data_IF_589053696195
#
_entry.id   IF_589053696195
#
_cell.length_a   1.000
_cell.length_b   1.000
_cell.length_c   1.000
_cell.angle_alpha   90.00
_cell.angle_beta   90.00
_cell.angle_gamma   90.00
#
_symmetry.space_group_name_H-M   'P 1'
#
loop_
_entity.id
_entity.type
_entity.pdbx_description
1 polymer ?
#
# COMPACT_ATOMS: atom_id res chain seq x y z
N UNK A 1 -4.58 8.65 61.50
CA UNK A 1 -3.65 10.04 62.09
C UNK A 1 -3.90 11.01 61.02
N UNK A 2 -5.18 12.24 61.12
CA UNK A 2 -5.26 13.47 59.90
C UNK A 2 -4.47 14.40 60.76
N UNK A 3 -4.03 15.81 59.87
CA UNK A 3 -3.47 16.92 60.53
C UNK A 3 -2.43 17.21 58.67
N UNK A 4 -2.13 18.32 58.39
CA UNK A 4 -2.56 20.17 58.36
C UNK A 4 -2.36 20.49 56.81
N UNK A 5 -3.35 20.71 56.21
CA UNK A 5 -3.18 22.52 56.00
C UNK A 5 -2.01 23.01 55.73
N UNK A 6 -1.58 24.28 54.59
CA UNK A 6 -2.34 25.03 54.11
C UNK A 6 -2.17 25.58 52.80
N UNK A 7 -3.10 26.40 52.22
CA UNK A 7 -2.95 27.39 51.17
C UNK A 7 -2.12 28.64 51.47
N UNK A 8 -1.19 28.97 50.56
CA UNK A 8 -1.06 30.42 50.02
C UNK A 8 -0.67 30.89 49.09
N UNK A 9 -0.89 31.99 47.85
CA UNK A 9 -1.48 32.74 47.93
C UNK A 9 -0.23 34.00 46.85
N UNK A 10 0.01 34.33 45.32
CA UNK A 10 0.78 35.31 45.20
C UNK A 10 0.72 35.43 43.89
N UNK A 11 -0.26 36.01 43.15
CA UNK A 11 -0.97 37.71 43.01
C UNK A 11 -0.04 38.42 42.83
N UNK A 12 -0.10 38.66 41.65
CA UNK A 12 0.49 40.19 40.73
C UNK A 12 0.20 40.25 39.49
N UNK A 13 -0.90 40.31 38.67
CA UNK A 13 -1.79 42.03 38.53
C UNK A 13 -0.84 41.95 37.09
N UNK A 14 -1.69 42.14 36.09
CA UNK A 14 -2.33 43.22 35.24
C UNK A 14 -1.59 44.13 34.00
N UNK A 15 -1.59 44.42 33.22
CA UNK A 15 -1.69 45.75 32.54
C UNK A 15 -2.71 45.64 31.43
N UNK A 16 -3.75 46.23 31.58
CA UNK A 16 -4.67 46.14 30.45
C UNK A 16 -4.39 46.93 29.49
N UNK A 17 -4.80 46.87 28.46
CA UNK A 17 -5.25 47.46 27.21
C UNK A 17 -6.30 47.37 26.52
N UNK A 18 -7.70 47.97 26.67
CA UNK A 18 -8.88 47.48 26.71
C UNK A 18 -9.11 48.23 25.10
N UNK A 19 -9.91 47.49 24.60
CA UNK A 19 -10.46 48.26 23.31
C UNK A 19 -11.08 47.57 22.73
N UNK A 20 -13.09 47.39 23.28
CA UNK A 20 -13.89 47.10 22.48
C UNK A 20 -14.96 46.30 22.91
N UNK A 21 -15.81 46.00 23.55
CA UNK A 21 -17.37 45.68 23.83
C UNK A 21 -18.06 45.32 22.53
N UNK A 22 -18.16 44.29 22.19
CA UNK A 22 -19.65 43.61 21.50
C UNK A 22 -20.41 42.68 21.73
N UNK A 23 -20.99 42.26 23.15
CA UNK A 23 -22.21 41.15 22.75
C UNK A 23 -22.44 40.92 21.45
N UNK A 24 -23.40 39.84 21.34
CA UNK A 24 -24.27 39.29 21.70
C UNK A 24 -24.72 37.86 21.22
N UNK A 25 -24.30 36.89 21.61
CA UNK A 25 -25.38 35.38 21.59
C UNK A 25 -25.75 34.98 20.29
N UNK A 26 -25.33 34.48 19.31
CA UNK A 26 -26.51 33.24 19.18
C UNK A 26 -26.02 31.63 18.81
N UNK A 27 -26.64 30.87 18.69
CA UNK A 27 -26.99 29.05 18.59
C UNK A 27 -25.92 28.84 16.99
N UNK A 28 -25.24 27.86 16.75
CA UNK A 28 -25.18 26.66 15.77
C UNK A 28 -24.74 25.89 15.56
N UNK A 29 -24.69 24.32 15.60
CA UNK A 29 -23.82 23.49 15.15
C UNK A 29 -23.96 23.43 14.20
N UNK A 30 -22.13 23.11 13.49
CA UNK A 30 -22.34 22.14 12.18
C UNK A 30 -21.47 20.64 12.45
N UNK A 31 -22.37 20.15 12.49
CA UNK A 31 -21.94 18.54 11.97
C UNK A 31 -20.77 18.69 10.98
N UNK A 32 -19.71 18.82 10.87
CA UNK A 32 -18.37 18.29 10.01
C UNK A 32 -18.94 17.11 9.27
N UNK A 33 -19.66 16.69 8.48
CA UNK A 33 -19.73 15.49 7.92
C UNK A 33 -18.34 15.39 7.32
N UNK A 34 -17.53 14.62 7.98
CA UNK A 34 -15.90 13.68 6.97
C UNK A 34 -16.47 12.59 5.85
N UNK A 35 -17.13 13.66 4.64
CA UNK A 35 -17.25 12.73 3.15
C UNK A 35 -16.14 12.66 3.02
N UNK A 36 -15.33 11.57 3.30
CA UNK A 36 -14.36 10.48 2.55
C UNK A 36 -15.43 10.29 1.31
N UNK A 37 -15.15 11.45 0.22
CA UNK A 37 -14.94 11.45 -1.32
C UNK A 37 -14.35 10.52 -1.29
N UNK A 38 -15.01 9.07 -2.06
CA UNK A 38 -14.29 8.49 -2.57
C UNK A 38 -13.69 8.15 -3.99
N UNK A 39 -12.76 8.94 -4.25
CA UNK A 39 -11.93 9.33 -5.12
C UNK A 39 -11.74 8.33 -6.53
N UNK A 40 -12.79 8.03 -6.67
CA UNK A 40 -12.50 7.23 -8.18
C UNK A 40 -11.98 7.47 -9.55
N UNK A 41 -10.74 6.87 -9.41
CA UNK A 41 -9.53 7.49 -10.51
C UNK A 41 -10.04 7.20 -11.66
N UNK A 42 -10.05 8.07 -12.45
CA UNK A 42 -10.83 8.05 -14.04
C UNK A 42 -10.39 6.85 -14.54
N UNK A 43 -10.90 6.00 -15.23
CA UNK A 43 -11.14 4.93 -15.97
C UNK A 43 -9.78 4.74 -16.80
N UNK A 44 -9.03 6.12 -17.99
CA UNK A 44 -8.13 6.15 -18.63
C UNK A 44 -7.36 5.61 -17.62
N UNK A 45 -6.77 6.62 -16.81
CA UNK A 45 -5.83 6.50 -15.86
C UNK A 45 -5.29 5.28 -15.25
N UNK A 46 -6.39 4.30 -14.93
CA UNK A 46 -6.22 2.79 -14.66
C UNK A 46 -5.98 2.13 -15.33
N UNK A 47 -6.56 2.40 -17.05
CA UNK A 47 -6.10 1.65 -17.60
C UNK A 47 -4.45 1.60 -18.43
N UNK A 48 -4.46 3.24 -17.86
CA UNK A 48 -2.98 3.53 -18.39
C UNK A 48 -1.31 2.53 -17.03
N UNK A 49 -2.06 2.68 -15.80
CA UNK A 49 -1.33 1.85 -14.87
C UNK A 49 -1.41 0.13 -14.92
N UNK A 50 -2.88 -0.17 -15.49
CA UNK A 50 -2.28 -0.88 -15.75
C UNK A 50 -1.52 -2.16 -17.36
N UNK A 51 -1.57 -1.34 -18.50
CA UNK A 51 -0.52 -1.68 -19.12
C UNK A 51 0.91 -0.99 -19.14
N UNK A 52 0.92 -0.17 -18.12
CA UNK A 52 2.44 -0.19 -17.11
C UNK A 52 2.98 -1.39 -16.52
N UNK A 53 1.99 -1.87 -16.15
CA UNK A 53 2.23 -3.59 -15.23
C UNK A 53 2.85 -4.50 -16.30
N UNK A 54 1.51 -4.08 -16.99
CA UNK A 54 1.65 -5.21 -18.24
C UNK A 54 3.03 -5.53 -19.09
N UNK A 55 3.31 -4.35 -19.62
CA UNK A 55 4.86 -3.96 -20.06
C UNK A 55 6.00 -4.26 -19.14
N UNK A 56 6.30 -3.78 -17.77
CA UNK A 56 7.09 -4.19 -16.84
C UNK A 56 6.80 -5.97 -16.24
N UNK A 57 6.11 -6.59 -16.66
CA UNK A 57 5.89 -7.95 -16.46
C UNK A 57 6.45 -8.77 -17.12
N UNK A 58 6.22 -8.06 -18.69
CA UNK A 58 6.92 -8.47 -19.56
C UNK A 58 8.67 -8.49 -19.71
N UNK A 59 8.68 -7.52 -19.45
CA UNK A 59 10.69 -7.25 -18.98
C UNK A 59 11.17 -8.37 -17.69
N UNK A 60 10.25 -8.54 -16.91
CA UNK A 60 10.81 -9.27 -15.87
C UNK A 60 10.27 -11.05 -15.96
N UNK A 61 9.03 -11.22 -17.04
CA UNK A 61 9.35 -13.05 -17.41
C UNK A 61 10.71 -12.78 -18.20
N UNK A 62 11.31 -11.79 -19.12
CA UNK A 62 12.83 -12.23 -20.01
C UNK A 62 13.67 -12.63 -19.10
N UNK A 63 13.62 -11.67 -17.90
CA UNK A 63 14.87 -11.14 -16.77
C UNK A 63 14.89 -12.44 -16.46
N UNK A 64 13.84 -13.63 -16.41
CA UNK A 64 14.11 -14.59 -15.62
C UNK A 64 14.27 -15.55 -16.29
N UNK A 65 14.63 -15.56 -17.25
CA UNK A 65 14.72 -16.73 -18.16
C UNK A 65 14.40 -17.91 -18.84
N UNK A 66 12.90 -17.61 -18.81
CA UNK A 66 11.79 -18.69 -18.92
C UNK A 66 11.24 -19.40 -17.85
N UNK A 67 11.88 -19.05 -16.61
CA UNK A 67 11.77 -19.70 -15.57
C UNK A 67 10.40 -18.94 -14.94
N UNK A 68 9.91 -17.60 -14.70
CA UNK A 68 8.74 -17.34 -15.11
C UNK A 68 7.73 -17.46 -16.49
N UNK A 69 6.85 -18.39 -16.75
CA UNK A 69 6.42 -18.38 -17.69
C UNK A 69 5.08 -17.03 -18.17
N UNK A 70 4.44 -17.28 -16.74
CA UNK A 70 3.72 -16.06 -16.98
C UNK A 70 3.18 -15.28 -15.92
N UNK A 71 2.89 -13.66 -16.29
CA UNK A 71 2.00 -13.10 -14.80
C UNK A 71 0.81 -12.59 -15.43
N UNK A 72 0.01 -12.61 -14.29
CA UNK A 72 -1.78 -12.39 -14.80
C UNK A 72 -1.90 -11.49 -13.98
N UNK A 73 -2.41 -10.37 -13.93
CA UNK A 73 -3.03 -9.17 -12.78
C UNK A 73 -4.65 -9.75 -12.38
N UNK A 74 -4.71 -9.85 -11.17
CA UNK A 74 -6.05 -9.75 -10.86
C UNK A 74 -6.50 -8.89 -9.62
N UNK A 75 -7.78 -8.94 -9.99
CA UNK A 75 -8.19 -7.95 -8.45
C UNK A 75 -9.37 -9.18 -7.92
N UNK A 76 -8.83 -8.95 -6.58
CA UNK A 76 -9.42 -9.88 -5.45
C UNK A 76 -9.64 -9.03 -4.45
N UNK A 77 -10.86 -8.77 -4.04
CA UNK A 77 -11.29 -8.15 -2.47
C UNK A 77 -10.69 -6.50 -2.77
N UNK A 78 -11.02 -6.09 -4.21
CA UNK A 78 -10.46 -4.64 -4.22
C UNK A 78 -8.60 -4.11 -4.41
N UNK A 79 -7.95 -5.47 -4.07
CA UNK A 79 -6.59 -5.68 -3.97
C UNK A 79 -6.33 -6.38 -5.42
N UNK A 80 -5.28 -6.16 -5.92
CA UNK A 80 -4.51 -6.01 -7.20
C UNK A 80 -3.42 -7.22 -6.36
N UNK A 81 -3.77 -8.46 -7.23
CA UNK A 81 -2.59 -9.98 -7.16
C UNK A 81 -2.29 -10.24 -8.38
N UNK A 82 -0.86 -10.45 -8.25
CA UNK A 82 -0.02 -11.26 -9.57
C UNK A 82 0.02 -12.44 -9.08
N UNK A 83 -0.74 -13.49 -10.31
CA UNK A 83 -0.54 -14.97 -10.42
C UNK A 83 0.58 -14.93 -11.36
N UNK A 84 1.37 -15.66 -11.13
CA UNK A 84 3.19 -15.89 -11.88
C UNK A 84 3.08 -17.68 -11.85
N UNK A 85 2.86 -17.60 -12.62
CA UNK A 85 3.01 -18.94 -13.39
C UNK A 85 4.66 -19.59 -13.57
N UNK A 86 5.35 -20.51 -13.04
CA UNK A 86 6.47 -20.78 -12.86
C UNK A 86 6.92 -22.64 -13.42
N UNK A 87 8.22 -22.07 -14.40
CA UNK A 87 8.68 -23.52 -14.67
C UNK A 87 9.26 -24.01 -13.67
N UNK A 88 9.03 -24.99 -13.22
CA UNK A 88 10.02 -25.87 -12.04
C UNK A 88 11.35 -26.82 -12.60
N UNK A 89 11.16 -27.08 -14.05
CA UNK A 89 12.07 -27.86 -14.54
C UNK A 89 13.06 -26.49 -14.74
N UNK A 90 12.97 -25.48 -15.54
CA UNK A 90 13.91 -24.35 -15.61
C UNK A 90 14.27 -23.69 -14.25
N UNK A 91 13.47 -23.32 -12.99
CA UNK A 91 14.05 -23.39 -11.71
C UNK A 91 14.95 -24.16 -11.17
N UNK A 92 15.31 -25.37 -11.45
CA UNK A 92 15.58 -26.52 -10.78
C UNK A 92 17.04 -26.43 -11.46
N UNK A 93 17.07 -26.29 -12.70
CA UNK A 93 17.98 -26.40 -13.58
C UNK A 93 19.04 -24.62 -13.51
N UNK A 94 18.17 -23.74 -12.75
CA UNK A 94 18.77 -22.57 -12.51
C UNK A 94 20.49 -22.89 -11.13
N UNK A 95 21.06 -21.83 -11.85
CA UNK A 95 22.49 -21.58 -10.73
C UNK A 95 21.48 -21.53 -9.28
N UNK A 96 22.78 -21.85 -8.72
CA UNK A 96 22.46 -22.44 -6.95
C UNK A 96 21.41 -21.24 -6.37
N UNK A 97 22.24 -19.76 -6.92
CA UNK A 97 22.06 -18.37 -6.07
C UNK A 97 20.45 -17.82 -6.56
N UNK A 98 20.50 -18.07 -7.73
CA UNK A 98 19.33 -17.95 -8.26
C UNK A 98 17.78 -18.48 -7.51
N UNK A 99 18.17 -20.18 -7.18
CA UNK A 99 16.91 -21.04 -7.21
C UNK A 99 16.66 -20.66 -5.30
N UNK A 100 17.74 -20.49 -4.59
CA UNK A 100 17.83 -20.25 -3.11
C UNK A 100 16.91 -18.63 -3.05
N UNK A 101 16.95 -17.57 -3.90
CA UNK A 101 16.46 -16.66 -3.54
C UNK A 101 15.48 -16.27 -4.66
N UNK A 102 14.53 -16.76 -5.81
CA UNK A 102 13.64 -16.87 -6.63
C UNK A 102 12.61 -16.36 -6.04
N UNK A 103 12.16 -17.04 -5.39
CA UNK A 103 11.02 -15.95 -4.36
C UNK A 103 11.32 -14.57 -3.65
N UNK A 104 12.26 -14.19 -3.39
CA UNK A 104 12.40 -13.07 -2.83
C UNK A 104 13.08 -11.53 -3.77
N UNK A 105 13.86 -12.98 -5.32
CA UNK A 105 13.89 -11.59 -6.81
C UNK A 105 12.93 -11.17 -7.11
N UNK A 106 12.07 -12.34 -7.36
CA UNK A 106 10.66 -12.20 -8.09
C UNK A 106 9.76 -11.53 -7.42
N UNK A 107 9.35 -11.86 -5.89
CA UNK A 107 8.50 -11.04 -5.62
C UNK A 107 8.78 -9.73 -5.37
N UNK A 108 10.11 -9.24 -5.29
CA UNK A 108 10.89 -7.47 -5.20
C UNK A 108 10.44 -7.18 -6.43
N UNK A 109 10.64 -7.37 -7.46
CA UNK A 109 10.96 -7.11 -8.88
C UNK A 109 9.30 -6.77 -9.04
N UNK A 110 7.94 -7.82 -8.92
CA UNK A 110 7.00 -7.44 -9.08
C UNK A 110 6.05 -6.47 -8.52
N UNK A 111 6.65 -6.58 -7.05
CA UNK A 111 5.93 -5.64 -6.01
C UNK A 111 6.26 -4.48 -6.67
N UNK A 112 7.55 -4.06 -6.93
CA UNK A 112 8.16 -2.43 -7.64
C UNK A 112 7.56 -2.19 -8.96
N UNK A 113 7.35 -3.05 -10.24
CA UNK A 113 6.10 -2.98 -10.98
C UNK A 113 5.05 -2.71 -10.89
N UNK A 114 4.25 -2.98 -9.87
CA UNK A 114 2.91 -2.67 -9.46
C UNK A 114 2.68 -1.29 -8.53
N UNK A 115 3.84 -0.97 -7.93
CA UNK A 115 4.59 0.27 -6.90
C UNK A 115 4.60 1.55 -8.51
N UNK A 116 5.38 0.85 -8.72
CA UNK A 116 5.61 2.14 -10.13
C UNK A 116 4.80 2.42 -11.21
N UNK A 117 3.74 1.56 -11.29
CA UNK A 117 2.73 1.75 -12.32
C UNK A 117 1.65 2.34 -11.14
N UNK A 118 1.80 3.24 -10.36
CA UNK A 118 0.80 3.69 -9.61
C UNK A 118 -0.52 2.96 -9.37
N UNK A 119 -0.65 1.95 -9.60
CA UNK A 119 -1.40 0.89 -9.58
C UNK A 119 -1.69 0.62 -7.93
N UNK A 120 -1.18 0.14 -7.12
CA UNK A 120 -0.97 -0.46 -5.66
C UNK A 120 0.31 -0.07 -5.00
N UNK A 121 -0.26 0.28 -3.47
CA UNK A 121 1.16 0.14 -2.89
C UNK A 121 2.21 -1.21 -2.97
N UNK A 122 3.28 -1.03 -2.63
CA UNK A 122 4.59 -1.96 -2.37
C UNK A 122 3.91 -3.33 -1.95
N UNK A 123 3.77 -2.51 -0.12
CA UNK A 123 3.24 -3.41 0.55
C UNK A 123 2.00 -4.25 0.82
N UNK A 124 1.35 -3.56 -0.10
CA UNK A 124 -0.54 -3.94 -0.60
C UNK A 124 -0.37 -5.29 -1.57
N UNK A 125 0.65 -5.36 -2.33
CA UNK A 125 0.83 -6.21 -3.82
C UNK A 125 1.11 -7.41 -3.06
N UNK A 126 -0.34 -8.44 -3.37
CA UNK A 126 0.06 -10.04 -3.05
C UNK A 126 0.43 -10.76 -4.26
N UNK A 127 1.38 -11.48 -3.99
CA UNK A 127 1.71 -12.17 -5.34
C UNK A 127 1.22 -14.05 -4.97
N UNK A 128 1.14 -15.06 -5.66
CA UNK A 128 0.67 -15.76 -5.72
C UNK A 128 1.26 -16.93 -6.87
N UNK A 129 2.18 -18.03 -6.54
CA UNK A 129 2.99 -18.84 -7.35
C UNK A 129 2.16 -20.05 -8.14
N UNK A 130 2.16 -19.76 -9.17
CA UNK A 130 1.54 -21.59 -9.52
C UNK A 130 2.95 -22.15 -10.64
N UNK A 131 2.54 -23.45 -10.34
CA UNK A 131 3.06 -24.37 -11.23
C UNK A 131 2.65 -23.78 -13.29
N UNK A 132 3.62 -24.14 -14.22
CA UNK A 132 3.47 -23.90 -15.43
C UNK A 132 2.15 -23.99 -16.14
N UNK A 133 1.59 -25.42 -15.65
CA UNK A 133 0.62 -25.74 -16.28
C UNK A 133 -0.90 -24.62 -15.56
N UNK A 134 -0.98 -23.90 -14.69
CA UNK A 134 -1.82 -23.32 -13.55
C UNK A 134 -2.40 -24.48 -13.12
N UNK A 135 -1.88 -25.70 -12.22
CA UNK A 135 -2.99 -26.28 -11.61
C UNK A 135 -2.89 -26.34 -10.13
N UNK A 136 -1.15 -25.82 -9.77
CA UNK A 136 -0.59 -26.19 -8.20
C UNK A 136 -0.15 -24.91 -7.94
N UNK A 137 -1.09 -24.22 -6.87
CA UNK A 137 -0.07 -23.28 -6.22
C UNK A 137 1.07 -23.36 -5.63
N UNK A 138 2.09 -23.23 -5.15
CA UNK A 138 3.44 -23.48 -4.88
C UNK A 138 3.95 -22.43 -3.98
N UNK A 139 4.77 -22.07 -3.24
CA UNK A 139 5.09 -21.46 -2.42
C UNK A 139 6.73 -21.04 -2.05
N UNK A 140 6.99 -20.02 -2.13
CA UNK A 140 8.44 -19.51 -2.13
C UNK A 140 8.70 -18.70 -0.84
N UNK A 141 9.66 -19.35 -0.15
CA UNK A 141 10.80 -18.34 1.08
C UNK A 141 11.15 -16.91 0.39
#
# INVERSE_FOLDING_TARGET
>A
MMKRSVLAVGLSVVMLAACGEKEIVHKEQPKTQLTTAKTEQPKDEQTRMVKSVERRTKEIIEYFGGIVTAVELNKENNLYVLYVFVDKTALSNADEGLRKNFGYRTRTKLKDAVAQSGLQEYGKTTIRYFTSDGKTEIEFE
#
